data_IF_552156816059
#
_entry.id   IF_552156816059
#
_cell.length_a   1.000
_cell.length_b   1.000
_cell.length_c   1.000
_cell.angle_alpha   90.00
_cell.angle_beta   90.00
_cell.angle_gamma   90.00
#
_symmetry.space_group_name_H-M   'P 1'
#
loop_
_entity.id
_entity.type
_entity.pdbx_description
1 polymer ?
#
# COMPACT_ATOMS: atom_id res chain seq x y z
N UNK A 1 54.07 11.34 -25.25
CA UNK A 1 53.81 10.22 -24.39
C UNK A 1 52.65 10.67 -23.77
N UNK A 2 51.40 10.46 -24.14
CA UNK A 2 50.25 10.87 -23.61
C UNK A 2 48.66 9.77 -24.02
N UNK A 3 48.61 9.19 -22.89
CA UNK A 3 47.61 7.76 -23.24
C UNK A 3 46.74 8.44 -22.15
N UNK A 4 45.53 8.83 -22.14
CA UNK A 4 44.45 8.98 -21.59
C UNK A 4 43.02 8.17 -22.08
N UNK A 5 42.64 7.58 -21.45
CA UNK A 5 41.25 6.79 -21.66
C UNK A 5 41.29 5.43 -22.48
N UNK A 6 40.71 4.92 -21.86
CA UNK A 6 39.26 4.51 -21.33
C UNK A 6 39.25 3.46 -20.34
N UNK A 7 38.17 3.61 -19.49
CA UNK A 7 37.98 2.72 -18.09
C UNK A 7 36.25 2.71 -18.56
N UNK A 8 35.88 1.49 -19.09
CA UNK A 8 34.69 1.12 -19.21
C UNK A 8 34.12 0.91 -18.23
N UNK A 9 33.49 1.71 -16.93
CA UNK A 9 32.47 0.67 -15.69
C UNK A 9 31.36 -0.02 -16.22
N UNK A 10 31.42 -1.38 -16.07
CA UNK A 10 30.84 -1.93 -16.28
C UNK A 10 29.61 -2.34 -14.79
N UNK A 11 28.77 -1.28 -14.68
CA UNK A 11 27.75 -1.69 -13.77
C UNK A 11 26.98 -2.76 -14.13
N UNK A 12 27.36 -3.74 -12.97
CA UNK A 12 27.03 -5.06 -12.67
C UNK A 12 25.73 -5.02 -11.98
N UNK A 13 24.47 -4.75 -12.82
CA UNK A 13 23.46 -4.81 -12.10
C UNK A 13 23.19 -6.17 -11.64
N UNK A 14 23.58 -6.28 -10.16
CA UNK A 14 23.21 -7.50 -9.47
C UNK A 14 22.20 -7.96 -9.34
N UNK A 15 21.93 -8.93 -10.22
CA UNK A 15 20.11 -9.91 -10.52
C UNK A 15 20.01 -10.16 -9.03
N UNK A 16 18.86 -9.70 -8.70
CA UNK A 16 18.47 -9.66 -7.23
C UNK A 16 17.49 -11.49 -7.49
N UNK A 17 18.53 -12.16 -6.49
CA UNK A 17 17.90 -13.51 -6.33
C UNK A 17 16.59 -13.42 -6.06
N UNK A 18 15.40 -13.44 -6.89
CA UNK A 18 13.95 -13.47 -6.35
C UNK A 18 13.35 -14.67 -6.37
N UNK A 19 12.80 -14.93 -4.92
CA UNK A 19 12.29 -16.21 -4.59
C UNK A 19 10.88 -16.86 -5.85
N UNK A 20 11.44 -17.92 -6.45
CA UNK A 20 10.16 -18.41 -7.27
C UNK A 20 8.89 -18.35 -6.49
N UNK A 21 7.85 -18.07 -5.48
CA UNK A 21 7.03 -18.10 -4.45
C UNK A 21 7.20 -17.09 -3.21
N UNK A 22 6.55 -16.34 -3.68
CA UNK A 22 6.13 -15.38 -2.46
C UNK A 22 4.90 -15.46 -1.18
N UNK A 23 4.59 -16.70 -1.36
CA UNK A 23 3.22 -17.36 -0.39
C UNK A 23 3.92 -16.77 1.28
N UNK A 24 5.00 -17.52 1.64
CA UNK A 24 5.41 -17.30 2.67
C UNK A 24 5.85 -15.50 2.93
N UNK A 25 5.61 -14.64 2.49
CA UNK A 25 5.66 -13.50 2.42
C UNK A 25 4.45 -12.37 2.49
N UNK A 26 3.56 -13.07 1.84
CA UNK A 26 2.30 -12.83 1.43
C UNK A 26 0.90 -13.51 1.79
N UNK A 27 0.73 -13.70 3.16
CA UNK A 27 -0.14 -14.73 4.03
C UNK A 27 -1.40 -14.27 3.68
N UNK A 28 -2.04 -13.36 3.20
CA UNK A 28 -3.43 -13.00 2.81
C UNK A 28 -3.92 -13.12 1.42
N UNK A 29 -4.64 -13.55 1.09
CA UNK A 29 -5.01 -13.77 -0.75
C UNK A 29 -6.31 -12.87 -0.77
N UNK A 30 -5.81 -12.04 -1.99
CA UNK A 30 -6.89 -11.27 -2.58
C UNK A 30 -8.38 -11.58 -2.37
N UNK A 31 -9.05 -11.09 -1.83
CA UNK A 31 -10.65 -11.05 -1.78
C UNK A 31 -11.35 -10.14 -1.81
N UNK A 32 -12.68 -10.00 -1.73
CA UNK A 32 -13.60 -8.93 -2.49
C UNK A 32 -13.43 -7.35 -1.52
N UNK A 33 -13.31 -8.18 -0.41
CA UNK A 33 -13.46 -6.82 1.10
C UNK A 33 -12.11 -6.34 1.52
N UNK A 34 -11.35 -6.86 0.95
CA UNK A 34 -9.67 -7.12 1.75
C UNK A 34 -8.40 -6.37 1.23
N UNK A 35 -9.23 -5.74 -0.26
CA UNK A 35 -8.31 -5.21 -1.32
C UNK A 35 -6.95 -4.01 -0.47
N UNK A 36 -7.23 -3.41 0.39
CA UNK A 36 -6.45 -2.49 1.20
C UNK A 36 -5.39 -2.88 2.06
N UNK A 37 -6.11 -4.04 2.96
CA UNK A 37 -5.00 -4.71 3.46
C UNK A 37 -3.94 -6.07 2.15
N UNK A 38 -4.54 -6.30 1.43
CA UNK A 38 -3.84 -6.93 0.65
C UNK A 38 -2.82 -5.99 -0.27
N UNK A 39 -2.99 -4.85 -0.45
CA UNK A 39 -2.29 -3.93 -1.07
C UNK A 39 -1.30 -3.22 -0.30
N UNK A 40 -1.58 -3.47 1.14
CA UNK A 40 -0.66 -2.71 2.02
C UNK A 40 0.41 -4.00 2.12
N UNK A 41 0.20 -5.34 1.93
CA UNK A 41 1.51 -6.12 2.32
C UNK A 41 2.37 -6.59 0.45
N UNK A 42 1.35 -6.23 -0.57
CA UNK A 42 1.93 -6.45 -1.36
C UNK A 42 3.08 -5.59 -2.17
N UNK A 43 2.24 -4.26 -2.09
CA UNK A 43 2.99 -3.23 -2.43
C UNK A 43 4.64 -2.87 -2.20
N UNK A 44 4.91 -2.76 -0.90
CA UNK A 44 6.38 -2.81 -0.10
C UNK A 44 7.12 -3.90 -0.12
N UNK A 45 6.31 -5.33 -0.32
CA UNK A 45 7.56 -6.49 -1.07
C UNK A 45 7.95 -5.94 -2.29
N UNK A 46 7.16 -5.35 -3.14
CA UNK A 46 7.58 -4.93 -4.33
C UNK A 46 8.71 -3.43 -4.53
N UNK A 47 8.49 -2.74 -3.83
CA UNK A 47 9.57 -1.56 -3.41
C UNK A 47 10.69 -2.36 -2.76
N UNK A 48 11.10 -3.11 -1.95
CA UNK A 48 11.85 -3.54 -1.24
C UNK A 48 12.79 -4.45 -2.11
N UNK A 49 12.19 -4.95 -3.27
CA UNK A 49 13.07 -5.54 -4.28
C UNK A 49 12.97 -4.55 -5.40
N UNK A 50 12.71 -3.52 -5.26
CA UNK A 50 12.73 -2.42 -6.27
C UNK A 50 12.25 -2.99 -7.68
N UNK A 51 10.81 -3.52 -7.66
CA UNK A 51 10.35 -3.88 -8.65
C UNK A 51 8.56 -2.72 -8.86
N UNK A 52 8.50 -2.52 -8.20
CA UNK A 52 7.31 -1.14 -8.23
C UNK A 52 7.48 -0.42 -9.56
N UNK A 53 8.04 -0.14 -9.91
CA UNK A 53 8.37 0.76 -11.96
C UNK A 53 7.37 -0.41 -12.34
N UNK A 54 7.36 -1.41 -12.35
CA UNK A 54 6.56 -2.76 -13.21
C UNK A 54 5.33 -3.11 -13.02
N UNK A 55 4.39 -2.40 -11.82
CA UNK A 55 2.99 -2.25 -11.63
C UNK A 55 2.39 -0.74 -11.78
N UNK A 56 3.55 -0.07 -11.04
CA UNK A 56 2.88 1.58 -11.53
C UNK A 56 3.06 2.25 -12.81
N UNK A 57 3.83 1.57 -13.61
CA UNK A 57 4.24 2.12 -14.99
C UNK A 57 5.18 3.04 -15.03
N UNK A 58 6.22 3.72 -14.26
CA UNK A 58 7.22 3.77 -14.72
C UNK A 58 8.49 3.11 -14.86
N UNK A 59 8.61 1.90 -15.00
CA UNK A 59 9.42 1.29 -15.72
C UNK A 59 8.63 0.71 -16.92
N UNK A 60 9.27 1.25 -18.40
CA UNK A 60 8.37 0.93 -19.57
C UNK A 60 8.91 -0.23 -20.13
N UNK A 61 8.40 -1.19 -20.90
CA UNK A 61 9.42 -1.91 -21.70
C UNK A 61 10.28 -1.78 -22.53
N UNK A 62 11.12 -2.23 -22.54
CA UNK A 62 11.95 -1.85 -23.53
C UNK A 62 11.36 -2.29 -25.35
N UNK A 63 11.83 -1.83 -26.39
CA UNK A 63 12.04 -2.36 -27.45
C UNK A 63 12.00 -3.62 -27.43
N UNK A 64 11.18 -4.68 -28.22
CA UNK A 64 11.67 -6.01 -28.48
C UNK A 64 12.74 -6.50 -29.26
N UNK A 65 12.75 -5.42 -30.29
CA UNK A 65 14.08 -5.72 -31.00
C UNK A 65 15.49 -4.48 -31.06
N UNK A 66 16.29 -4.93 -31.63
CA UNK A 66 17.29 -3.83 -31.32
C UNK A 66 16.81 -2.27 -32.77
N UNK A 67 17.75 -1.90 -33.35
CA UNK A 67 17.56 -1.03 -34.05
C UNK A 67 17.52 -1.76 -35.63
N UNK A 68 18.37 -2.79 -35.54
CA UNK A 68 17.95 -3.75 -36.88
C UNK A 68 16.57 -4.53 -37.18
N UNK A 69 15.90 -3.93 -36.22
CA UNK A 69 14.12 -4.66 -36.07
C UNK A 69 14.16 -6.55 -36.45
N UNK A 70 15.52 -7.18 -35.99
CA UNK A 70 15.89 -8.85 -36.09
C UNK A 70 16.10 -9.02 -35.04
N UNK A 71 17.15 -8.53 -34.36
CA UNK A 71 17.83 -9.02 -33.34
C UNK A 71 17.07 -8.49 -31.89
N UNK A 72 16.68 -10.10 -31.14
CA UNK A 72 16.07 -9.38 -30.05
C UNK A 72 17.03 -8.33 -29.00
N UNK A 73 16.32 -7.90 -28.52
CA UNK A 73 16.90 -7.06 -27.43
C UNK A 73 16.88 -7.44 -25.89
N UNK A 74 18.71 -7.54 -25.66
CA UNK A 74 18.58 -8.53 -24.41
C UNK A 74 17.70 -7.70 -22.99
N UNK A 75 17.83 -6.66 -23.58
CA UNK A 75 17.05 -6.18 -21.94
C UNK A 75 15.53 -6.07 -21.78
N UNK A 76 14.53 -6.27 -23.27
CA UNK A 76 13.43 -6.89 -23.37
C UNK A 76 13.30 -8.11 -23.05
N UNK A 77 14.37 -9.03 -23.13
CA UNK A 77 14.35 -10.26 -22.47
C UNK A 77 14.39 -10.44 -21.06
N UNK A 78 14.87 -9.79 -20.31
CA UNK A 78 15.64 -9.67 -19.17
C UNK A 78 14.23 -8.61 -18.44
N UNK A 79 13.95 -7.46 -19.06
CA UNK A 79 12.47 -6.79 -18.44
C UNK A 79 11.53 -8.10 -18.49
N UNK A 80 10.77 -8.78 -19.52
CA UNK A 80 10.31 -9.50 -19.98
C UNK A 80 10.11 -10.76 -18.50
N UNK A 81 11.53 -11.39 -18.56
CA UNK A 81 11.18 -11.98 -17.21
C UNK A 81 10.68 -12.03 -16.34
N UNK A 82 11.39 -10.86 -15.64
CA UNK A 82 10.70 -9.78 -14.41
C UNK A 82 9.22 -10.02 -14.39
N UNK A 83 8.47 -9.04 -15.19
CA UNK A 83 7.52 -8.89 -15.31
C UNK A 83 6.77 -10.78 -15.62
N UNK A 84 7.24 -11.26 -15.48
CA UNK A 84 6.46 -12.45 -15.58
C UNK A 84 6.95 -13.04 -14.13
N UNK A 85 7.59 -13.32 -13.47
CA UNK A 85 8.03 -13.21 -12.27
C UNK A 85 6.74 -12.64 -11.33
N UNK A 86 6.71 -11.52 -11.67
CA UNK A 86 5.98 -10.63 -11.08
C UNK A 86 4.37 -11.22 -11.07
N UNK A 87 4.14 -11.20 -12.13
CA UNK A 87 2.79 -11.82 -12.84
C UNK A 87 1.93 -12.82 -12.26
N UNK A 88 3.11 -13.60 -12.02
CA UNK A 88 3.27 -15.25 -11.50
C UNK A 88 2.76 -15.00 -9.40
N UNK A 89 3.87 -14.01 -8.62
CA UNK A 89 3.31 -13.77 -7.64
C UNK A 89 2.05 -12.89 -7.39
N UNK A 90 1.27 -12.31 -8.30
CA UNK A 90 -0.01 -11.88 -8.60
C UNK A 90 -0.66 -12.65 -8.33
N UNK A 91 -1.04 -13.31 -9.46
CA UNK A 91 -1.43 -14.56 -9.63
C UNK A 91 -1.67 -15.12 -8.44
N UNK A 92 -0.90 -15.60 -7.82
CA UNK A 92 -0.42 -16.59 -6.66
C UNK A 92 -0.99 -16.24 -5.25
N UNK A 93 -0.81 -14.42 -5.38
CA UNK A 93 -1.76 -13.45 -4.26
C UNK A 93 -3.38 -13.61 -4.15
N UNK A 94 -3.94 -14.02 -5.62
CA UNK A 94 -5.86 -14.16 -5.36
C UNK A 94 -6.13 -15.29 -5.15
N UNK A 95 -7.56 -14.63 -4.57
CA UNK A 95 -8.74 -15.82 -4.28
C UNK A 95 -9.12 -16.64 -5.61
N UNK A 96 -9.51 -17.71 -6.11
CA UNK A 96 -9.80 -18.15 -6.74
C UNK A 96 -10.97 -17.21 -7.72
N UNK A 97 -11.72 -16.27 -6.74
CA UNK A 97 -13.05 -16.21 -7.59
C UNK A 97 -12.43 -14.55 -7.95
N UNK A 98 -11.41 -14.17 -7.69
CA UNK A 98 -10.63 -12.46 -7.92
C UNK A 98 -10.05 -13.20 -9.16
N UNK A 99 -8.81 -14.15 -9.30
CA UNK A 99 -8.56 -14.90 -10.30
C UNK A 99 -8.74 -14.78 -11.64
N UNK A 100 -10.05 -15.06 -11.57
CA UNK A 100 -10.83 -14.84 -12.72
C UNK A 100 -11.06 -13.61 -13.36
N UNK A 101 -11.29 -12.39 -12.77
CA UNK A 101 -10.67 -11.16 -13.24
C UNK A 101 -9.77 -10.85 -13.83
N UNK A 102 -8.34 -11.39 -14.01
CA UNK A 102 -6.99 -11.42 -14.66
C UNK A 102 -7.15 -12.14 -15.86
N UNK A 103 -8.05 -13.30 -16.01
CA UNK A 103 -7.85 -14.26 -17.15
C UNK A 103 -7.73 -13.43 -18.83
N UNK A 104 -6.53 -13.39 -18.96
CA UNK A 104 -6.11 -12.88 -20.42
C UNK A 104 -4.92 -11.94 -20.45
N UNK A 105 -4.75 -11.30 -19.28
CA UNK A 105 -4.27 -10.24 -18.69
C UNK A 105 -2.32 -10.56 -18.72
N UNK A 106 -1.58 -9.74 -19.60
CA UNK A 106 -0.71 -10.79 -19.85
C UNK A 106 0.69 -9.82 -18.82
N UNK A 107 0.67 -9.08 -18.44
CA UNK A 107 1.90 -8.01 -17.67
C UNK A 107 1.62 -7.38 -16.63
N UNK A 108 2.28 -7.64 -15.84
CA UNK A 108 1.84 -7.22 -14.17
C UNK A 108 0.88 -6.22 -14.02
N UNK A 109 1.45 -4.82 -15.01
CA UNK A 109 0.84 -3.54 -15.18
C UNK A 109 -0.61 -4.05 -15.27
N UNK A 110 -1.02 -4.58 -16.34
CA UNK A 110 -2.58 -5.14 -16.95
C UNK A 110 -3.39 -5.43 -15.06
N UNK A 111 -2.53 -6.38 -14.93
CA UNK A 111 -3.06 -7.42 -13.61
C UNK A 111 -3.55 -6.14 -12.45
N UNK A 112 -2.33 -5.29 -11.86
CA UNK A 112 -2.31 -4.51 -10.97
C UNK A 112 -3.48 -3.53 -12.14
N UNK A 113 -2.95 -2.78 -12.39
CA UNK A 113 -4.22 -1.71 -12.49
C UNK A 113 -6.00 -1.91 -13.41
N UNK A 114 -5.99 -3.57 -13.51
CA UNK A 114 -7.56 -4.07 -13.48
C UNK A 114 -7.80 -4.52 -12.14
N UNK A 115 -6.94 -5.10 -11.13
CA UNK A 115 -6.96 -4.97 -9.86
C UNK A 115 -8.09 -3.75 -8.60
N UNK A 116 -7.18 -2.75 -8.88
CA UNK A 116 -7.13 -1.31 -8.68
C UNK A 116 -8.43 -0.71 -9.02
N UNK A 117 -8.45 -0.54 -10.35
CA UNK A 117 -10.06 -0.19 -10.62
C UNK A 117 -10.74 -0.79 -10.47
N UNK A 118 -11.13 -2.31 -10.20
CA UNK A 118 -12.03 -2.98 -10.10
C UNK A 118 -12.24 -2.66 -8.04
N UNK A 119 -10.80 -2.35 -7.19
CA UNK A 119 -11.43 -2.05 -5.63
C UNK A 119 -11.90 -0.90 -5.31
N UNK A 120 -11.04 0.29 -6.16
CA UNK A 120 -11.37 1.77 -6.36
C UNK A 120 -12.16 1.94 -5.40
N UNK A 121 -13.47 2.00 -5.91
CA UNK A 121 -14.38 2.40 -5.66
C UNK A 121 -15.02 2.01 -4.06
N UNK A 122 -15.02 0.15 -3.85
CA UNK A 122 -15.03 -0.47 -2.69
C UNK A 122 -14.06 0.28 -1.56
N UNK A 123 -12.96 0.14 -1.83
CA UNK A 123 -12.04 0.64 -0.58
C UNK A 123 -11.72 2.44 -0.89
N UNK A 124 -12.42 3.43 -1.74
CA UNK A 124 -12.63 4.30 -1.14
C UNK A 124 -14.03 4.42 -0.21
N UNK A 125 -15.30 3.75 -0.55
CA UNK A 125 -16.05 3.57 -0.13
C UNK A 125 -15.96 3.62 1.94
N UNK A 126 -14.98 2.11 1.51
CA UNK A 126 -14.61 1.86 3.14
C UNK A 126 -13.88 2.68 3.44
N UNK A 127 -12.77 3.52 2.92
CA UNK A 127 -12.18 4.12 3.89
C UNK A 127 -13.01 5.51 4.58
N UNK A 128 -13.70 5.94 3.83
CA UNK A 128 -14.79 6.94 4.07
C UNK A 128 -15.55 7.06 4.95
N UNK A 129 -16.11 5.19 5.02
CA UNK A 129 -16.91 5.12 5.98
C UNK A 129 -15.91 4.59 7.41
N UNK A 130 -14.79 4.35 7.44
CA UNK A 130 -14.53 4.29 8.65
C UNK A 130 -13.71 5.52 9.28
N UNK A 131 -13.74 6.53 8.12
CA UNK A 131 -13.64 7.98 8.72
C UNK A 131 -14.69 8.71 9.59
N UNK A 132 -15.92 8.44 8.64
CA UNK A 132 -16.73 8.95 9.33
C UNK A 132 -17.46 8.17 10.60
N UNK A 133 -17.29 6.85 10.91
CA UNK A 133 -17.29 6.45 11.93
C UNK A 133 -16.43 7.18 13.01
N UNK A 134 -15.40 7.23 12.83
CA UNK A 134 -14.16 7.72 13.74
C UNK A 134 -14.57 9.09 14.43
N UNK A 135 -15.19 10.26 13.13
CA UNK A 135 -15.60 11.17 13.49
C UNK A 135 -16.94 11.20 14.14
N UNK A 136 -17.35 10.07 13.74
CA UNK A 136 -18.75 10.49 14.94
C UNK A 136 -18.85 8.99 16.33
N UNK A 137 -18.13 9.00 16.77
CA UNK A 137 -17.56 8.27 17.67
C UNK A 137 -18.14 8.63 19.14
N UNK A 138 -19.09 7.98 19.69
CA UNK A 138 -19.37 8.70 21.01
C UNK A 138 -19.58 7.70 21.92
N UNK A 139 -18.74 7.98 23.21
CA UNK A 139 -18.95 7.12 24.75
C UNK A 139 -20.42 6.52 24.32
N UNK A 140 -21.45 7.55 24.73
CA UNK A 140 -22.95 7.19 24.76
C UNK A 140 -23.00 6.17 26.10
N UNK A 141 -23.62 5.13 26.01
CA UNK A 141 -23.31 4.19 27.21
C UNK A 141 -23.18 3.29 27.16
N UNK A 142 -21.46 3.08 26.57
CA UNK A 142 -20.53 2.73 26.26
C UNK A 142 -19.83 2.62 27.63
N UNK A 143 -18.50 1.76 28.03
CA UNK A 143 -17.79 2.09 29.17
C UNK A 143 -16.22 2.67 28.80
N UNK A 144 -16.08 3.48 29.37
CA UNK A 144 -14.48 4.12 28.89
C UNK A 144 -13.85 3.30 27.91
N UNK A 145 -13.35 2.14 28.63
CA UNK A 145 -12.23 1.16 27.60
C UNK A 145 -13.46 0.61 26.64
N UNK A 146 -14.30 0.41 26.60
CA UNK A 146 -14.93 0.05 25.24
C UNK A 146 -15.00 1.14 24.17
N UNK A 147 -15.05 2.51 24.71
CA UNK A 147 -14.98 3.45 24.06
C UNK A 147 -14.04 3.74 23.48
N UNK A 148 -12.63 3.90 24.27
CA UNK A 148 -11.56 3.30 23.43
C UNK A 148 -10.89 2.62 22.75
N UNK A 149 -10.81 0.97 22.86
CA UNK A 149 -10.94 0.19 22.25
C UNK A 149 -11.44 0.45 20.55
N UNK A 150 -12.99 1.05 20.61
CA UNK A 150 -13.43 0.66 19.57
C UNK A 150 -12.90 1.89 18.71
N UNK A 151 -12.73 3.12 19.25
CA UNK A 151 -11.93 3.69 18.78
C UNK A 151 -10.46 3.38 17.76
N UNK A 152 -10.26 3.32 18.95
CA UNK A 152 -8.23 2.20 18.20
C UNK A 152 -8.69 1.26 17.26
N UNK A 153 -9.70 0.43 17.28
CA UNK A 153 -9.77 -0.65 16.15
C UNK A 153 -10.00 0.30 14.70
N UNK A 154 -10.96 1.66 14.92
CA UNK A 154 -11.62 2.21 13.91
C UNK A 154 -10.04 2.12 13.15
N UNK A 155 -9.28 3.39 13.88
CA UNK A 155 -7.82 3.92 13.74
C UNK A 155 -6.94 2.51 13.22
N UNK A 156 -7.08 1.44 13.73
CA UNK A 156 -5.73 0.27 13.36
C UNK A 156 -6.39 -0.27 11.91
N UNK A 157 -7.61 0.20 12.09
CA UNK A 157 -8.34 -0.39 10.57
C UNK A 157 -7.58 0.81 8.89
N UNK A 158 -8.36 2.01 9.96
CA UNK A 158 -7.48 2.76 8.73
C UNK A 158 -6.12 2.88 8.46
N UNK A 159 -4.78 2.25 9.57
CA UNK A 159 -3.50 2.39 9.35
C UNK A 159 -3.47 0.80 8.02
N UNK A 160 -3.78 -0.09 8.80
CA UNK A 160 -4.07 -1.09 7.92
C UNK A 160 -4.72 -0.67 6.19
N UNK A 161 -5.16 0.42 6.01
CA UNK A 161 -5.81 0.60 4.23
C UNK A 161 -5.05 1.49 3.96
N UNK A 162 -3.72 1.82 4.86
CA UNK A 162 -2.83 3.14 4.20
C UNK A 162 -3.13 4.53 4.57
N UNK A 163 -3.92 4.64 5.24
CA UNK A 163 -4.72 6.08 5.78
C UNK A 163 -4.99 6.35 6.66
N UNK A 164 -3.69 6.29 7.73
CA UNK A 164 -3.65 6.38 8.90
C UNK A 164 -4.30 7.96 9.57
N UNK A 165 -4.86 7.85 10.48
CA UNK A 165 -4.89 9.47 11.07
C UNK A 165 -3.94 9.75 12.01
N UNK A 166 -3.88 10.97 12.40
CA UNK A 166 -2.43 11.50 12.86
C UNK A 166 -3.51 11.20 14.16
N UNK A 167 -2.48 11.16 15.61
CA UNK A 167 -2.17 10.62 16.90
C UNK A 167 -3.74 12.07 17.48
N UNK A 168 -3.29 13.28 17.01
CA UNK A 168 -3.70 14.12 17.41
C UNK A 168 -5.06 14.39 16.94
N UNK A 169 -5.59 13.87 15.95
CA UNK A 169 -6.86 14.25 15.53
C UNK A 169 -7.29 12.98 15.97
N UNK A 170 -7.45 11.63 16.41
CA UNK A 170 -8.01 10.39 16.96
C UNK A 170 -8.04 11.21 18.43
N UNK A 171 -7.42 12.00 18.92
CA UNK A 171 -7.37 12.61 20.42
C UNK A 171 -8.55 13.70 20.15
N UNK A 172 -8.49 14.56 19.38
CA UNK A 172 -9.48 15.76 19.49
C UNK A 172 -10.86 14.92 19.20
N UNK A 173 -10.97 13.85 18.31
CA UNK A 173 -12.29 12.93 18.22
C UNK A 173 -12.57 12.08 19.67
N UNK A 174 -12.23 11.68 20.00
CA UNK A 174 -11.80 10.97 21.06
C UNK A 174 -12.63 12.01 22.03
N UNK A 175 -12.17 12.91 22.59
CA UNK A 175 -12.50 13.67 23.53
C UNK A 175 -13.69 14.92 23.26
N UNK A 176 -13.92 14.72 21.39
CA UNK A 176 -15.27 15.19 21.27
C UNK A 176 -16.29 14.34 21.03
N UNK A 177 -16.04 12.85 21.72
CA UNK A 177 -16.79 11.52 21.70
C UNK A 177 -17.23 12.03 23.27
N UNK A 178 -16.59 12.10 24.42
CA UNK A 178 -17.12 11.96 25.61
C UNK A 178 -18.60 12.73 25.93
N UNK A 179 -19.20 11.87 26.90
CA UNK A 179 -20.58 12.97 27.40
C UNK A 179 -20.37 14.03 28.14
N UNK A 180 -21.08 14.85 28.83
CA UNK A 180 -20.99 16.19 29.38
C UNK A 180 -20.48 15.74 30.70
N UNK A 181 -20.51 14.84 31.76
CA UNK A 181 -19.73 14.49 32.76
C UNK A 181 -18.17 14.66 32.89
N UNK A 182 -17.66 14.33 31.39
CA UNK A 182 -16.05 14.51 31.27
C UNK A 182 -15.40 15.81 31.07
N UNK A 183 -16.53 16.77 30.55
CA UNK A 183 -16.14 18.43 30.17
C UNK A 183 -15.32 19.45 30.89
N UNK A 184 -15.38 18.99 32.47
CA UNK A 184 -14.27 19.61 33.17
C UNK A 184 -12.90 18.94 32.73
N UNK A 185 -12.90 17.87 32.51
CA UNK A 185 -11.54 17.13 32.38
C UNK A 185 -11.24 17.36 31.01
N UNK A 186 -11.92 17.12 30.22
CA UNK A 186 -11.39 17.89 29.00
C UNK A 186 -11.17 19.13 28.70
N UNK A 187 -11.67 20.29 29.28
CA UNK A 187 -11.61 21.53 29.04
C UNK A 187 -10.00 21.62 29.86
N UNK A 188 -9.52 21.13 31.25
CA UNK A 188 -8.61 20.96 31.37
C UNK A 188 -7.62 20.66 30.65
N UNK A 189 -7.20 19.38 29.78
CA UNK A 189 -6.25 18.67 28.60
C UNK A 189 -6.47 19.66 28.02
N UNK A 190 -7.49 20.26 26.82
CA UNK A 190 -7.52 21.23 25.90
C UNK A 190 -6.65 22.18 26.32
N UNK A 191 -6.87 22.80 27.53
CA UNK A 191 -6.24 24.09 28.04
C UNK A 191 -4.79 23.81 28.47
N UNK A 192 -3.95 22.74 29.23
CA UNK A 192 -2.73 22.39 29.26
C UNK A 192 -2.07 21.82 27.84
N UNK A 193 -2.92 21.62 26.77
CA UNK A 193 -2.51 21.17 25.45
C UNK A 193 -1.90 22.38 24.77
N UNK A 194 -2.75 23.09 24.75
CA UNK A 194 -2.16 24.68 23.96
C UNK A 194 -1.19 25.43 25.06
N UNK A 195 -1.13 24.91 26.22
CA UNK A 195 -0.28 25.82 27.13
C UNK A 195 1.16 25.41 26.78
N UNK A 196 1.56 24.16 26.65
CA UNK A 196 2.50 23.48 25.94
C UNK A 196 3.19 23.72 24.70
N UNK A 197 2.69 23.98 23.57
CA UNK A 197 2.94 24.66 22.17
C UNK A 197 3.14 25.90 22.00
N UNK A 198 2.75 27.15 23.49
CA UNK A 198 2.58 28.62 23.55
C UNK A 198 4.35 29.11 23.94
N UNK A 199 4.84 27.67 24.94
CA UNK A 199 5.55 28.40 25.66
C UNK A 199 7.47 28.07 24.73
N UNK A 200 7.04 27.93 23.43
CA UNK A 200 8.33 28.02 22.60
C UNK A 200 8.01 29.05 21.74
#
# INVERSE_FOLDING_TARGET
MGSTDDSTGSTNESVIALPSNIHHLINTKLEQDNYLLWKSQFFPLLEGYGLEGYVDGSLSAPSKFLADKVTPNPSFVAWRRQDKIITSWLRSSLSPGVGLLVIGLQTARDIWVSLESRFASASRARINQLQRQLQTIRKGGLSMNEFFLQAKKISDDLAACGEPFSDAAVQQMLLAGLDSSYDPIVATLTTISDLSMADF
#
